data_IF_089318314672
#
_entry.id   IF_089318314672
#
_cell.length_a   1.000
_cell.length_b   1.000
_cell.length_c   1.000
_cell.angle_alpha   90.00
_cell.angle_beta   90.00
_cell.angle_gamma   90.00
#
_symmetry.space_group_name_H-M   'P 1'
#
loop_
_entity.id
_entity.type
_entity.pdbx_description
1 polymer ?
#
# COMPACT_ATOMS: atom_id res chain seq x y z
N UNK A 1 0.05 0.26 -25.22
CA UNK A 1 -0.32 2.01 -24.68
C UNK A 1 -0.93 2.07 -23.48
N UNK A 2 -0.08 3.16 -22.98
CA UNK A 2 -0.03 3.03 -21.11
C UNK A 2 -1.56 3.67 -21.00
N UNK A 3 -2.00 3.17 -19.77
CA UNK A 3 -2.95 3.61 -19.20
C UNK A 3 -2.54 4.43 -17.68
N UNK A 4 -3.56 5.03 -17.10
CA UNK A 4 -3.68 5.69 -15.68
C UNK A 4 -4.79 5.55 -15.48
N UNK A 5 -4.69 4.77 -13.93
CA UNK A 5 -6.14 5.05 -13.25
C UNK A 5 -6.34 6.07 -12.20
N UNK A 6 -7.24 6.57 -12.27
CA UNK A 6 -7.73 7.94 -11.28
C UNK A 6 -9.15 7.78 -10.48
N UNK A 7 -8.96 7.62 -9.25
CA UNK A 7 -9.80 7.75 -8.46
C UNK A 7 -10.88 8.68 -7.92
N UNK A 8 -11.40 8.38 -8.50
CA UNK A 8 -12.82 9.94 -8.63
C UNK A 8 -13.90 9.42 -7.82
N UNK A 9 -14.72 10.56 -7.34
CA UNK A 9 -16.21 10.58 -6.44
C UNK A 9 -17.12 8.99 -7.00
N UNK A 10 -17.29 9.25 -8.03
CA UNK A 10 -18.00 7.86 -9.36
C UNK A 10 -17.12 6.38 -9.27
N UNK A 11 -15.83 6.60 -9.02
CA UNK A 11 -15.31 5.24 -9.34
C UNK A 11 -13.56 5.67 -9.73
N UNK A 12 -13.23 4.42 -10.25
CA UNK A 12 -11.48 4.64 -10.82
C UNK A 12 -12.09 4.63 -12.70
N UNK A 13 -11.40 5.51 -13.18
CA UNK A 13 -11.79 5.95 -14.18
C UNK A 13 -9.95 5.65 -15.07
N UNK A 14 -10.03 4.47 -15.92
CA UNK A 14 -9.08 4.38 -16.70
C UNK A 14 -8.94 5.08 -17.48
N UNK A 15 -7.85 6.18 -17.65
CA UNK A 15 -7.67 7.38 -19.12
C UNK A 15 -6.58 6.48 -19.93
N UNK A 16 -6.75 6.62 -21.04
CA UNK A 16 -6.06 6.26 -22.36
C UNK A 16 -4.52 7.04 -22.67
N UNK A 17 -4.18 7.73 -21.60
CA UNK A 17 -2.42 8.91 -21.53
C UNK A 17 -2.66 9.43 -20.37
N UNK A 18 -1.28 9.43 -19.71
CA UNK A 18 -0.81 10.26 -18.49
C UNK A 18 -1.22 11.76 -19.14
N UNK A 19 -1.45 12.80 -18.32
CA UNK A 19 -1.31 14.10 -18.51
C UNK A 19 -0.31 14.51 -18.89
N UNK A 20 0.78 14.23 -18.77
CA UNK A 20 1.79 14.94 -19.75
C UNK A 20 2.69 13.48 -20.10
N UNK A 21 3.68 13.68 -20.91
CA UNK A 21 4.64 12.53 -21.16
C UNK A 21 5.91 12.58 -20.20
N UNK A 22 6.08 13.64 -19.55
CA UNK A 22 6.62 13.10 -17.97
C UNK A 22 6.11 12.24 -17.35
N UNK A 23 5.02 12.12 -17.06
CA UNK A 23 3.83 11.07 -15.98
C UNK A 23 4.88 10.00 -16.37
N UNK A 24 4.94 9.27 -17.53
CA UNK A 24 5.78 7.91 -17.95
C UNK A 24 7.34 7.99 -16.87
N UNK A 25 7.42 6.81 -16.65
CA UNK A 25 9.10 6.57 -15.89
C UNK A 25 8.93 5.22 -15.90
N UNK A 26 10.51 4.55 -16.25
CA UNK A 26 11.06 3.04 -15.80
C UNK A 26 11.24 3.19 -14.20
N UNK A 27 10.55 2.06 -13.49
CA UNK A 27 11.12 1.80 -11.99
C UNK A 27 11.80 0.55 -11.95
N UNK A 28 13.06 0.46 -11.64
CA UNK A 28 14.10 -1.07 -12.19
C UNK A 28 12.85 -1.58 -10.40
N UNK A 29 12.14 -3.02 -10.61
CA UNK A 29 11.83 -3.57 -10.21
C UNK A 29 13.23 -5.10 -9.62
N UNK A 30 13.61 -5.12 -8.59
CA UNK A 30 14.07 -5.89 -7.88
C UNK A 30 13.45 -7.70 -8.33
N UNK A 31 14.43 -8.37 -9.04
CA UNK A 31 13.11 -9.75 -9.50
C UNK A 31 12.67 -10.46 -8.66
N UNK A 32 13.17 -10.82 -7.52
CA UNK A 32 12.41 -11.38 -6.46
C UNK A 32 10.73 -10.88 -6.76
N UNK A 33 10.14 -9.60 -6.92
CA UNK A 33 9.27 -8.83 -6.79
C UNK A 33 8.44 -9.06 -8.14
N UNK A 34 8.98 -10.33 -9.25
CA UNK A 34 8.98 -10.03 -10.55
C UNK A 34 7.72 -11.13 -10.79
N UNK A 35 8.21 -12.44 -9.46
CA UNK A 35 7.56 -13.50 -9.60
C UNK A 35 6.08 -13.29 -9.01
N UNK A 36 5.83 -12.76 -8.05
CA UNK A 36 4.10 -12.24 -7.34
C UNK A 36 3.53 -11.68 -8.09
N UNK A 37 3.94 -10.71 -9.19
CA UNK A 37 3.07 -9.96 -9.72
C UNK A 37 2.70 -10.35 -11.20
N UNK A 38 4.24 -11.73 -11.84
CA UNK A 38 3.04 -12.97 -12.57
C UNK A 38 2.31 -13.70 -12.28
N UNK A 39 2.53 -13.91 -11.03
CA UNK A 39 0.99 -15.20 -10.61
C UNK A 39 -0.21 -14.48 -10.13
N UNK A 40 -0.18 -13.10 -9.61
CA UNK A 40 -1.00 -12.70 -9.52
C UNK A 40 -1.78 -12.08 -11.14
N UNK A 41 -1.19 -12.14 -12.11
CA UNK A 41 -1.56 -11.55 -13.79
C UNK A 41 -2.00 -12.57 -13.57
N UNK A 42 -0.95 -14.11 -14.22
CA UNK A 42 -1.42 -15.52 -14.39
C UNK A 42 -2.90 -16.06 -13.93
N UNK A 43 -3.43 -15.55 -13.13
CA UNK A 43 -4.66 -15.89 -12.23
C UNK A 43 -5.31 -15.14 -12.46
N UNK A 44 -5.26 -14.49 -13.64
CA UNK A 44 -6.80 -13.97 -14.46
C UNK A 44 -7.23 -14.58 -15.73
N UNK A 45 -6.38 -15.10 -15.69
CA UNK A 45 -6.68 -16.39 -17.03
C UNK A 45 -6.65 -15.47 -18.38
N UNK A 46 -6.44 -14.05 -18.31
CA UNK A 46 -6.63 -13.27 -19.12
C UNK A 46 -5.10 -12.68 -19.93
N UNK A 47 -5.00 -12.87 -21.23
CA UNK A 47 -3.80 -12.35 -21.90
C UNK A 47 -3.80 -10.77 -22.26
N UNK A 48 -4.88 -9.81 -22.45
CA UNK A 48 -4.71 -9.09 -22.57
C UNK A 48 -3.57 -8.12 -21.83
N UNK A 49 -2.97 -7.24 -22.69
CA UNK A 49 -1.69 -6.70 -21.66
C UNK A 49 -2.32 -5.35 -20.86
N UNK A 50 -3.36 -5.59 -20.62
CA UNK A 50 -4.21 -3.93 -20.31
C UNK A 50 -4.75 -4.50 -18.63
N UNK A 51 -4.60 -6.27 -18.51
CA UNK A 51 -5.62 -6.82 -17.36
C UNK A 51 -4.88 -6.06 -16.42
N UNK A 52 -5.48 -6.19 -15.40
CA UNK A 52 -5.59 -5.37 -14.22
C UNK A 52 -4.67 -6.25 -13.13
N UNK A 53 -3.04 -6.13 -12.57
CA UNK A 53 -2.19 -6.86 -11.78
C UNK A 53 -3.17 -7.14 -10.38
N UNK A 54 -3.70 -5.70 -9.78
CA UNK A 54 -4.03 -5.23 -8.64
C UNK A 54 -5.59 -5.33 -8.98
N UNK A 55 -6.68 -5.86 -8.55
CA UNK A 55 -8.21 -6.31 -8.57
C UNK A 55 -8.35 -6.60 -6.99
N UNK A 56 -9.78 -6.15 -7.20
CA UNK A 56 -10.89 -6.20 -6.39
C UNK A 56 -11.68 -7.78 -6.29
N UNK A 57 -12.28 -8.20 -5.40
CA UNK A 57 -12.75 -9.54 -5.29
C UNK A 57 -13.47 -10.11 -6.43
N UNK A 58 -14.04 -8.46 -6.69
CA UNK A 58 -15.41 -8.86 -8.25
C UNK A 58 -14.11 -8.39 -9.43
N UNK A 59 -12.85 -8.21 -9.53
CA UNK A 59 -12.09 -8.20 -10.57
C UNK A 59 -11.98 -6.67 -11.33
N UNK A 60 -12.62 -5.61 -10.47
CA UNK A 60 -12.49 -3.98 -10.85
C UNK A 60 -11.09 -3.79 -10.21
N UNK A 61 -10.72 -2.53 -10.78
CA UNK A 61 -9.70 -2.11 -10.05
C UNK A 61 -9.75 -1.22 -8.44
N UNK A 62 -8.12 -1.91 -7.67
CA UNK A 62 -8.74 -2.10 -6.64
C UNK A 62 -8.75 -0.58 -5.69
N UNK A 63 -9.98 -0.24 -5.06
CA UNK A 63 -10.01 1.19 -4.43
C UNK A 63 -8.78 1.52 -3.27
N UNK A 64 -8.66 2.92 -3.10
CA UNK A 64 -7.49 3.32 -1.89
C UNK A 64 -8.03 3.04 -0.84
N UNK A 65 -9.65 3.08 -0.55
CA UNK A 65 -9.96 3.07 0.95
C UNK A 65 -9.94 1.43 0.80
N UNK A 66 -10.24 0.94 -0.20
CA UNK A 66 -10.14 -1.25 0.05
C UNK A 66 -9.03 -1.60 0.33
N UNK A 67 -7.62 -1.01 0.03
CA UNK A 67 -6.34 -1.24 -0.16
C UNK A 67 -6.12 -0.81 1.30
N UNK A 68 -6.33 0.35 2.12
CA UNK A 68 -6.10 0.81 3.63
C UNK A 68 -6.68 0.10 4.38
N UNK A 69 -7.67 -0.12 3.87
CA UNK A 69 -9.08 -0.91 5.06
C UNK A 69 -8.17 -2.24 5.11
N UNK A 70 -8.30 -2.97 3.94
CA UNK A 70 -7.83 -4.55 4.15
C UNK A 70 -6.46 -4.93 4.09
N UNK A 71 -5.47 -4.10 3.78
CA UNK A 71 -4.29 -4.55 3.40
C UNK A 71 -3.15 -3.90 3.95
N UNK A 72 -3.68 -2.56 3.97
CA UNK A 72 -2.69 -1.90 4.87
C UNK A 72 -2.47 -1.98 6.10
N UNK A 73 -3.85 -1.43 6.82
CA UNK A 73 -4.08 -1.06 8.05
C UNK A 73 -3.79 -2.79 8.83
N UNK A 74 -4.02 -3.70 8.53
CA UNK A 74 -3.52 -5.42 9.26
C UNK A 74 -2.36 -5.31 9.04
N UNK A 75 -1.60 -4.84 8.04
CA UNK A 75 -0.37 -4.89 7.65
C UNK A 75 0.50 -4.77 8.69
N UNK A 76 0.40 -3.25 9.12
CA UNK A 76 1.00 -2.43 10.01
C UNK A 76 0.44 -3.03 11.40
N UNK A 77 -0.46 -3.39 11.45
CA UNK A 77 -0.79 -4.37 12.93
C UNK A 77 0.19 -5.50 13.22
N UNK A 78 0.31 -6.44 12.24
CA UNK A 78 1.09 -7.70 12.11
C UNK A 78 2.15 -7.31 12.02
N UNK A 79 2.96 -6.10 11.72
CA UNK A 79 4.30 -5.39 11.70
C UNK A 79 4.74 -4.77 13.21
N UNK A 80 3.18 -4.67 13.93
CA UNK A 80 3.39 -3.67 15.39
C UNK A 80 3.72 -2.31 15.07
N UNK A 81 3.16 -1.83 13.89
CA UNK A 81 3.41 -0.49 13.84
C UNK A 81 2.05 0.29 14.12
N UNK A 82 1.18 0.12 14.34
CA UNK A 82 -0.26 1.03 14.55
C UNK A 82 -0.70 0.03 15.93
N UNK A 83 -0.22 -0.48 16.58
CA UNK A 83 -1.07 -1.66 17.87
C UNK A 83 -0.04 -3.05 18.15
N UNK A 84 -0.36 -3.96 19.04
CA UNK A 84 0.51 -4.93 18.78
C UNK A 84 -0.69 -6.04 19.31
N UNK A 85 -0.41 -7.18 18.90
CA UNK A 85 -1.52 -9.10 19.08
C UNK A 85 -0.63 -9.67 18.95
N UNK A 86 -0.62 -10.02 20.56
CA UNK A 86 0.10 -11.17 21.25
C UNK A 86 -0.70 -12.36 21.55
N UNK A 87 0.33 -13.44 21.40
CA UNK A 87 -0.81 -14.78 21.52
C UNK A 87 -0.64 -15.32 23.28
N UNK A 88 -1.54 -15.17 23.69
CA UNK A 88 -1.17 -15.47 24.88
C UNK A 88 -2.07 -16.19 26.17
N UNK A 89 -2.22 -17.97 24.99
CA UNK A 89 -2.88 -18.99 25.31
C UNK A 89 -3.30 -19.50 23.67
N UNK A 90 -3.96 -20.80 24.14
CA UNK A 90 -4.67 -21.66 23.52
C UNK A 90 -6.27 -21.25 22.85
N UNK A 91 -5.80 -20.21 21.84
CA UNK A 91 -7.53 -19.68 21.68
C UNK A 91 -7.63 -18.29 22.43
N UNK A 92 -6.30 -17.79 23.01
CA UNK A 92 -5.98 -16.28 23.58
C UNK A 92 -5.34 -15.57 22.95
N UNK A 93 -5.88 -14.21 22.69
CA UNK A 93 -5.12 -13.22 22.21
C UNK A 93 -5.43 -12.04 22.34
N UNK A 94 -4.15 -11.28 22.76
CA UNK A 94 -4.40 -9.84 23.59
C UNK A 94 -4.00 -8.82 22.39
N UNK A 95 -4.93 -8.08 22.06
CA UNK A 95 -4.85 -6.77 21.65
C UNK A 95 -4.71 -5.53 22.20
N UNK A 96 -3.76 -4.85 22.03
CA UNK A 96 -3.71 -3.43 22.22
C UNK A 96 -3.63 -2.47 21.26
N UNK A 97 -3.90 -0.94 21.62
CA UNK A 97 -3.65 0.28 20.57
C UNK A 97 -4.28 1.25 21.48
N UNK A 98 -3.84 2.24 20.46
CA UNK A 98 -3.59 3.53 21.41
C UNK A 98 -5.51 4.18 20.65
N UNK A 99 -5.83 4.97 21.13
CA UNK A 99 -7.02 5.43 20.53
C UNK A 99 -6.19 7.43 19.94
N UNK A 100 -6.84 7.79 19.58
CA UNK A 100 -7.02 9.24 19.20
C UNK A 100 -6.38 10.08 20.28
N UNK A 101 -6.67 10.24 21.26
CA UNK A 101 -5.91 11.08 22.98
C UNK A 101 -4.33 10.31 22.69
N UNK A 102 -4.25 8.85 22.82
CA UNK A 102 -3.09 8.39 23.26
C UNK A 102 -3.49 7.34 24.52
N UNK A 103 -4.56 7.42 24.60
CA UNK A 103 -4.65 6.64 25.52
C UNK A 103 -5.05 5.19 24.64
N UNK A 104 -3.86 3.89 25.76
CA UNK A 104 -3.85 2.91 24.88
C UNK A 104 -4.97 1.93 25.74
N UNK A 105 -6.19 1.40 24.69
CA UNK A 105 -6.79 0.25 24.61
C UNK A 105 -6.37 -0.98 24.79
N UNK A 106 -6.78 -2.24 25.58
CA UNK A 106 -6.67 -3.37 25.13
C UNK A 106 -8.01 -4.19 24.81
N UNK A 107 -7.76 -5.56 24.63
CA UNK A 107 -8.71 -6.23 24.80
C UNK A 107 -8.55 -7.65 24.32
N UNK A 108 -9.31 -8.95 24.69
CA UNK A 108 -9.02 -10.01 24.46
C UNK A 108 -10.33 -11.30 23.42
N UNK A 109 -9.43 -11.59 22.66
CA UNK A 109 -10.30 -12.77 21.60
C UNK A 109 -9.76 -14.16 21.22
N UNK A 110 -10.55 -14.91 20.95
CA UNK A 110 -10.25 -16.48 20.80
C UNK A 110 -9.94 -16.54 19.18
N UNK A 111 -9.50 -15.84 18.18
CA UNK A 111 -9.12 -16.28 17.39
C UNK A 111 -7.93 -15.21 16.87
N UNK A 112 -7.26 -15.66 16.24
CA UNK A 112 -6.11 -14.76 15.85
C UNK A 112 -6.23 -13.45 14.76
N UNK A 113 -7.06 -13.48 13.67
CA UNK A 113 -7.70 -12.46 12.59
C UNK A 113 -8.61 -11.79 13.33
N UNK A 114 -9.54 -11.41 14.76
CA UNK A 114 -10.19 -10.95 14.97
C UNK A 114 -9.32 -9.59 15.72
N UNK A 115 -8.70 -9.79 16.79
CA UNK A 115 -7.62 -8.91 17.42
C UNK A 115 -7.28 -7.81 16.18
N UNK A 116 -6.26 -8.35 15.18
CA UNK A 116 -6.28 -7.95 13.80
C UNK A 116 -6.65 -6.99 13.28
N UNK A 117 -8.15 -7.20 13.30
CA UNK A 117 -9.52 -6.36 12.57
C UNK A 117 -9.66 -5.57 13.57
N UNK A 118 -9.62 -5.73 14.86
CA UNK A 118 -10.29 -4.93 16.16
C UNK A 118 -9.56 -3.68 15.63
N UNK A 119 -8.13 -4.20 16.34
CA UNK A 119 -6.51 -2.61 16.12
C UNK A 119 -6.68 -1.97 15.12
N UNK A 120 -6.94 -2.76 13.47
CA UNK A 120 -7.04 -2.08 12.08
C UNK A 120 -8.28 -1.06 12.08
N UNK A 121 -9.14 -1.71 13.09
CA UNK A 121 -10.49 -0.47 12.60
C UNK A 121 -10.74 0.59 13.86
N UNK A 122 -9.88 0.30 15.00
CA UNK A 122 -10.08 1.56 16.39
C UNK A 122 -8.70 2.39 16.36
N UNK A 123 -7.78 1.28 16.04
CA UNK A 123 -6.28 2.32 15.72
C UNK A 123 -6.53 3.41 15.48
N UNK A 124 -5.79 4.63 16.09
CA UNK A 124 -5.21 6.02 15.26
C UNK A 124 -3.41 6.12 14.59
N UNK A 125 -4.04 6.61 14.24
CA UNK A 125 -2.30 6.92 13.16
C UNK A 125 -1.83 5.74 12.37
N UNK A 126 -0.78 5.50 12.68
CA UNK A 126 0.18 4.39 11.58
C UNK A 126 0.66 5.33 10.45
N UNK A 127 1.58 4.60 9.92
CA UNK A 127 2.38 5.09 8.48
C UNK A 127 1.02 5.29 7.50
N UNK A 128 1.10 6.00 6.69
CA UNK A 128 0.51 5.98 5.65
C UNK A 128 1.19 5.13 4.13
N UNK A 129 0.89 4.24 3.32
CA UNK A 129 1.24 3.53 2.75
C UNK A 129 2.18 4.69 1.83
N UNK A 130 2.10 5.96 0.95
CA UNK A 130 3.11 6.88 1.01
C UNK A 130 4.05 7.18 1.69
N UNK A 131 4.27 6.75 2.64
CA UNK A 131 5.49 6.99 3.79
C UNK A 131 6.88 5.87 3.58
N UNK A 132 5.71 4.64 2.79
CA UNK A 132 6.96 3.73 2.25
C UNK A 132 7.60 4.72 1.23
N UNK A 133 7.18 5.21 0.46
CA UNK A 133 7.85 5.92 -0.85
C UNK A 133 8.80 7.03 -0.27
N UNK A 134 8.23 7.59 0.51
CA UNK A 134 9.37 8.81 1.50
C UNK A 134 10.59 7.82 2.08
N UNK A 135 10.28 6.76 2.75
CA UNK A 135 11.33 6.09 3.14
C UNK A 135 11.83 5.03 2.30
N UNK A 136 11.65 4.76 1.06
CA UNK A 136 12.62 3.94 0.35
C UNK A 136 13.27 5.32 -0.78
N UNK A 137 12.84 6.51 -0.97
CA UNK A 137 13.08 7.63 -1.42
C UNK A 137 14.91 8.07 -0.29
N UNK A 138 14.54 8.06 0.73
CA UNK A 138 15.43 8.27 1.88
C UNK A 138 16.92 7.05 1.60
N UNK A 139 16.29 6.09 1.86
CA UNK A 139 17.37 5.07 1.93
C UNK A 139 18.33 5.06 0.57
N UNK A 140 17.74 5.53 -0.39
CA UNK A 140 18.74 5.39 -1.66
C UNK A 140 19.35 6.66 -1.74
N UNK A 141 19.06 7.97 -1.23
CA UNK A 141 19.88 8.63 -0.89
C UNK A 141 21.01 8.40 -0.05
N UNK A 142 20.89 8.00 1.30
CA UNK A 142 21.50 7.41 2.12
C UNK A 142 22.60 6.32 1.99
N UNK A 143 21.86 5.82 1.04
CA UNK A 143 22.59 4.86 0.15
C UNK A 143 23.77 4.97 -1.18
N UNK A 144 23.96 6.63 -1.29
CA UNK A 144 24.44 7.09 -2.24
C UNK A 144 23.98 7.14 -3.30
N UNK A 145 23.11 7.33 -3.99
CA UNK A 145 22.48 6.98 -5.36
C UNK A 145 21.80 8.72 -5.53
N UNK A 146 22.55 9.14 -6.36
CA UNK A 146 22.57 10.48 -6.96
C UNK A 146 21.17 10.92 -7.13
N UNK A 147 20.28 11.84 -6.30
CA UNK A 147 19.11 12.99 -6.39
C UNK A 147 18.69 12.83 -8.07
N UNK A 148 19.38 12.98 -9.24
CA UNK A 148 18.68 12.95 -10.35
C UNK A 148 18.26 11.51 -10.69
N UNK A 149 18.30 10.49 -10.25
CA UNK A 149 17.67 9.49 -10.60
C UNK A 149 16.51 9.18 -9.60
N UNK A 150 16.61 9.68 -8.44
CA UNK A 150 15.16 9.71 -7.73
C UNK A 150 14.03 10.88 -8.07
N UNK A 151 14.43 11.91 -8.93
CA UNK A 151 13.38 12.88 -9.28
C UNK A 151 13.34 12.13 -10.98
N UNK A 152 13.50 10.98 -11.51
CA UNK A 152 13.19 10.31 -12.62
C UNK A 152 12.42 9.22 -12.20
N UNK A 153 12.76 8.90 -11.52
CA UNK A 153 11.69 7.40 -11.17
C UNK A 153 10.18 7.57 -10.04
N UNK A 154 10.83 9.14 -9.36
CA UNK A 154 9.72 9.51 -8.71
C UNK A 154 8.86 10.63 -8.89
N UNK A 155 9.30 11.21 -10.41
CA UNK A 155 8.36 12.27 -10.60
C UNK A 155 8.11 13.12 -10.18
N UNK A 156 8.90 13.78 -9.46
CA UNK A 156 8.81 14.86 -8.39
C UNK A 156 8.63 16.27 -9.41
N UNK A 157 7.56 16.89 -9.43
CA UNK A 157 7.61 18.05 -10.49
C UNK A 157 8.40 19.19 -9.82
N UNK A 158 9.86 19.52 -9.71
CA UNK A 158 10.71 20.68 -9.74
C UNK A 158 9.88 21.96 -10.48
N UNK A 159 8.78 22.66 -9.68
CA UNK A 159 8.40 23.86 -10.23
C UNK A 159 10.17 24.85 -10.21
N UNK A 160 10.66 24.88 -11.47
CA UNK A 160 12.14 26.44 -11.55
C UNK A 160 11.01 27.52 -11.45
N UNK A 161 10.99 28.05 -9.85
CA UNK A 161 10.82 29.74 -9.88
C UNK A 161 11.85 29.83 -11.01
N UNK A 162 11.01 31.03 -11.67
CA UNK A 162 12.35 31.82 -12.33
C UNK A 162 12.26 33.17 -11.57
#
# INVERSE_FOLDING_TARGET
MVQVAEETHGGIVLRPYPKSRAGVRTVPLLGFRLAPLRELHAATDDPDPRTLVFRDRVGRPLRRSNFRRRIWLPSLVRAGLLGQVVNTGSHRFRATWPDREGVEWSAEFTTEREPVACVAAKAVGGMRFHDLRHAYATWLVTDGVRSTWCSGSWGTSRRRRR
#
